data_IF_432131704016
#
_entry.id   IF_432131704016
#
_cell.length_a   1.000
_cell.length_b   1.000
_cell.length_c   1.000
_cell.angle_alpha   90.00
_cell.angle_beta   90.00
_cell.angle_gamma   90.00
#
_symmetry.space_group_name_H-M   'P 1'
#
loop_
_entity.id
_entity.type
_entity.pdbx_description
1 polymer ?
#
# COMPACT_ATOMS: atom_id res chain seq x y z
N UNK A 1 -15.84 4.98 -5.70
CA UNK A 1 -15.02 6.21 -5.16
C UNK A 1 -16.62 7.31 -4.25
N UNK A 2 -16.45 6.70 -3.05
CA UNK A 2 -17.89 7.54 -2.31
C UNK A 2 -17.53 9.21 -2.54
N UNK A 3 -18.19 9.69 -3.30
CA UNK A 3 -18.13 11.33 -3.32
C UNK A 3 -18.25 11.90 -2.21
N UNK A 4 -18.89 11.29 -0.90
CA UNK A 4 -19.10 12.44 0.30
C UNK A 4 -17.95 12.33 0.87
N UNK A 5 -16.89 11.78 0.95
CA UNK A 5 -15.52 11.54 1.68
C UNK A 5 -14.77 13.03 0.78
N UNK A 6 -14.81 13.37 -0.57
CA UNK A 6 -13.97 14.29 -0.90
C UNK A 6 -15.22 15.38 -1.18
N UNK A 7 -16.21 15.24 -0.66
CA UNK A 7 -16.95 17.20 -0.72
C UNK A 7 -16.49 17.39 0.74
N UNK A 8 -16.59 16.64 2.10
CA UNK A 8 -16.20 16.91 3.08
C UNK A 8 -14.64 17.84 3.15
N UNK A 9 -13.61 17.10 2.57
CA UNK A 9 -12.75 17.71 1.89
C UNK A 9 -12.11 18.98 1.61
N UNK A 10 -12.94 19.04 0.02
CA UNK A 10 -13.26 20.34 -0.58
C UNK A 10 -13.68 21.11 0.25
N UNK A 11 -14.63 21.13 1.12
CA UNK A 11 -15.64 21.72 2.24
C UNK A 11 -14.61 22.64 3.13
N UNK A 12 -13.30 22.06 3.55
CA UNK A 12 -12.49 23.02 4.04
C UNK A 12 -11.83 24.24 3.17
N UNK A 13 -12.93 24.89 3.00
CA UNK A 13 -12.85 26.02 2.22
C UNK A 13 -12.02 27.18 3.14
N UNK A 14 -10.47 27.28 2.51
CA UNK A 14 -9.53 28.36 3.35
C UNK A 14 -8.82 28.06 4.14
N UNK A 15 -7.60 27.47 3.72
CA UNK A 15 -6.34 27.67 4.63
C UNK A 15 -5.83 26.23 5.42
N UNK A 16 -6.44 25.35 5.75
CA UNK A 16 -5.96 24.08 6.65
C UNK A 16 -5.53 23.55 5.32
N UNK A 17 -4.52 22.87 5.54
CA UNK A 17 -3.40 22.27 4.62
C UNK A 17 -3.95 20.56 5.35
N UNK A 18 -4.50 19.59 4.35
CA UNK A 18 -4.20 18.17 4.78
C UNK A 18 -3.01 17.29 4.49
N UNK A 19 -2.93 16.07 5.27
CA UNK A 19 -1.87 15.09 4.78
C UNK A 19 -2.65 13.91 4.72
N UNK A 20 -2.64 12.96 3.94
CA UNK A 20 -3.21 12.45 3.69
C UNK A 20 -2.98 10.82 3.85
N UNK A 21 -3.32 9.85 4.78
CA UNK A 21 -2.35 8.66 5.11
C UNK A 21 -2.94 7.56 4.55
N UNK A 22 -2.27 6.63 4.21
CA UNK A 22 -2.96 5.12 3.11
C UNK A 22 -3.07 4.18 4.66
N UNK A 23 -3.27 4.69 6.22
CA UNK A 23 -3.10 3.63 7.22
C UNK A 23 -4.74 2.87 7.18
N UNK A 24 -4.50 1.85 7.07
CA UNK A 24 -5.40 0.90 7.44
C UNK A 24 -6.15 0.80 8.80
N UNK A 25 -5.89 0.20 9.74
CA UNK A 25 -6.41 -0.35 11.11
C UNK A 25 -5.74 -0.30 12.17
N UNK A 26 -4.60 0.02 12.07
CA UNK A 26 -2.96 0.54 13.17
C UNK A 26 -3.41 0.98 13.84
N UNK A 27 -3.93 1.24 15.46
CA UNK A 27 -4.19 2.27 16.02
C UNK A 27 -2.26 2.87 16.38
N UNK A 28 -1.45 2.49 16.41
CA UNK A 28 -0.69 3.34 16.59
C UNK A 28 -0.03 3.87 15.47
N UNK A 29 0.25 3.95 14.19
CA UNK A 29 0.09 4.88 13.34
C UNK A 29 -1.15 5.51 12.74
N UNK A 30 -2.08 5.23 13.25
CA UNK A 30 -3.08 6.43 13.18
C UNK A 30 -2.63 7.70 14.33
N UNK A 31 -2.26 7.45 15.54
CA UNK A 31 -1.98 7.80 16.45
C UNK A 31 -0.67 8.79 16.39
N UNK A 32 0.22 7.68 15.61
CA UNK A 32 1.66 8.77 15.34
C UNK A 32 1.58 9.83 14.30
N UNK A 33 0.62 9.33 13.00
CA UNK A 33 0.23 10.36 11.98
C UNK A 33 -0.62 11.31 12.27
N UNK A 34 -1.26 11.36 13.31
CA UNK A 34 -2.07 12.36 13.82
C UNK A 34 -1.39 13.35 14.38
N UNK A 35 -0.59 12.79 15.58
CA UNK A 35 0.48 14.09 16.56
C UNK A 35 1.36 14.49 16.07
N UNK A 36 2.21 14.00 14.37
CA UNK A 36 2.90 14.68 14.03
C UNK A 36 1.94 15.45 13.32
N UNK A 37 0.97 15.74 12.38
CA UNK A 37 0.04 16.24 12.00
C UNK A 37 -0.22 17.80 12.69
N UNK A 38 -0.92 17.30 14.00
CA UNK A 38 -0.73 18.17 14.79
C UNK A 38 0.13 19.33 15.56
N UNK A 39 1.09 18.62 15.39
CA UNK A 39 2.20 19.62 15.62
C UNK A 39 2.91 20.05 14.81
N UNK A 40 2.33 20.38 13.36
CA UNK A 40 2.55 21.25 12.44
C UNK A 40 1.36 22.32 11.57
N UNK A 41 0.24 22.04 12.73
CA UNK A 41 -0.89 22.71 12.30
C UNK A 41 -1.87 21.54 10.87
N UNK A 42 -1.62 20.72 10.32
CA UNK A 42 -2.12 19.58 9.18
C UNK A 42 -3.36 19.16 10.03
N UNK A 43 -4.37 18.91 8.37
CA UNK A 43 -5.29 18.14 9.26
C UNK A 43 -4.96 16.82 9.28
N UNK A 44 -4.99 15.52 9.54
CA UNK A 44 -5.00 13.92 9.40
C UNK A 44 -5.77 13.61 8.63
N UNK A 45 -5.91 12.66 7.49
CA UNK A 45 -6.92 12.19 6.82
C UNK A 45 -6.69 11.01 6.24
N UNK A 46 -7.72 9.59 6.71
CA UNK A 46 -7.41 8.43 7.03
C UNK A 46 -8.49 8.16 5.66
N UNK A 47 -8.26 8.42 4.09
CA UNK A 47 -9.60 7.59 3.22
C UNK A 47 -9.93 6.14 3.77
N UNK A 48 -8.91 5.10 3.99
CA UNK A 48 -9.12 3.31 4.00
C UNK A 48 -9.12 3.18 5.84
N UNK A 49 -9.73 4.23 6.50
CA UNK A 49 -9.39 3.81 8.03
C UNK A 49 -10.81 2.95 8.01
N UNK A 50 -10.45 1.93 8.76
CA UNK A 50 -11.15 1.12 8.89
C UNK A 50 -12.35 0.03 7.99
N UNK A 51 -11.93 0.40 6.61
CA UNK A 51 -12.03 -0.48 5.08
C UNK A 51 -11.51 -2.23 5.67
N UNK A 52 -11.72 -2.84 4.81
CA UNK A 52 -12.09 -4.44 4.72
C UNK A 52 -10.32 -4.79 3.99
N UNK A 53 -9.71 -4.52 4.53
CA UNK A 53 -8.17 -5.39 3.73
C UNK A 53 -8.68 -6.36 2.15
N UNK A 54 -9.17 -7.34 2.08
CA UNK A 54 -8.92 -7.95 1.23
C UNK A 54 -9.76 -6.73 0.07
N UNK A 55 -10.81 -6.51 0.31
CA UNK A 55 -11.75 -4.87 -0.04
C UNK A 55 -10.76 -3.92 -0.77
N UNK A 56 -9.81 -3.89 -0.34
CA UNK A 56 -9.02 -2.51 -0.60
C UNK A 56 -7.87 -3.29 -1.78
N UNK A 57 -6.99 -4.46 -1.88
CA UNK A 57 -6.90 -4.82 -2.53
C UNK A 57 -7.51 -5.14 -3.31
N UNK A 58 -8.53 -5.60 -3.95
CA UNK A 58 -9.10 -6.12 -5.11
C UNK A 58 -10.06 -4.70 -5.25
N UNK A 59 -9.95 -3.16 -4.60
CA UNK A 59 -10.67 -2.21 -5.29
C UNK A 59 -9.43 -1.73 -5.96
N UNK A 60 -8.08 -1.93 -5.95
CA UNK A 60 -6.69 -1.24 -6.09
C UNK A 60 -6.86 -1.98 -7.24
N UNK A 61 -6.27 -3.47 -7.60
CA UNK A 61 -6.14 -4.01 -8.70
C UNK A 61 -7.07 -4.29 -9.63
N UNK A 62 -8.70 -3.98 -9.35
CA UNK A 62 -9.17 -3.27 -10.12
C UNK A 62 -9.55 -1.82 -10.82
N UNK A 63 -8.48 -1.10 -10.17
CA UNK A 63 -8.65 0.70 -10.54
C UNK A 63 -7.51 0.53 -11.79
N UNK A 64 -7.32 -0.50 -11.70
CA UNK A 64 -5.90 -0.88 -12.73
C UNK A 64 -4.83 -0.61 -12.34
N UNK A 65 -4.46 -0.52 -11.25
CA UNK A 65 -2.72 -0.66 -10.68
C UNK A 65 -1.99 -1.42 -10.89
N UNK A 66 -0.78 -1.48 -10.72
CA UNK A 66 0.09 -2.54 -11.33
C UNK A 66 1.08 -2.37 -10.67
N UNK A 67 1.44 -3.42 -9.95
CA UNK A 67 1.80 -3.41 -8.82
C UNK A 67 3.16 -4.51 -8.54
N UNK A 68 4.36 -4.65 -8.42
CA UNK A 68 5.44 -5.65 -8.12
C UNK A 68 5.97 -5.91 -6.55
N UNK A 69 6.07 -6.97 -6.44
CA UNK A 69 6.48 -7.48 -4.77
C UNK A 69 8.17 -7.37 -5.35
N UNK A 70 8.85 -6.47 -4.11
CA UNK A 70 10.02 -6.09 -4.04
C UNK A 70 10.63 -6.53 -2.98
N UNK A 71 9.63 -6.87 -1.56
CA UNK A 71 10.54 -7.25 -0.68
C UNK A 71 9.89 -8.01 0.23
N UNK A 72 10.37 -9.44 0.84
CA UNK A 72 9.28 -10.07 1.27
C UNK A 72 9.87 -10.78 2.80
N UNK A 73 9.82 -10.78 4.16
CA UNK A 73 10.03 -11.02 5.15
C UNK A 73 10.04 -12.65 5.13
N UNK A 74 10.83 -13.31 5.26
CA UNK A 74 10.70 -14.95 4.66
C UNK A 74 10.31 -15.11 5.64
N UNK A 75 10.18 -15.14 7.31
CA UNK A 75 9.94 -15.58 8.40
C UNK A 75 8.44 -15.24 8.41
N UNK A 76 7.50 -14.64 7.53
CA UNK A 76 6.20 -14.75 7.88
C UNK A 76 5.30 -14.76 6.41
N UNK A 77 6.39 -15.13 4.91
CA UNK A 77 5.69 -15.41 3.91
C UNK A 77 6.87 -16.15 3.13
N UNK A 78 6.58 -16.90 2.25
CA UNK A 78 7.36 -17.94 1.01
C UNK A 78 7.72 -16.36 0.25
N UNK A 79 9.28 -17.10 -0.30
CA UNK A 79 9.47 -15.62 -1.12
C UNK A 79 9.63 -16.51 -2.55
N UNK A 80 8.55 -17.01 -2.51
CA UNK A 80 8.06 -17.76 -4.35
C UNK A 80 7.28 -16.37 -4.83
N UNK A 81 7.07 -15.04 -3.78
CA UNK A 81 5.85 -14.24 -4.29
C UNK A 81 6.94 -13.03 -4.80
N UNK A 82 8.07 -13.00 -4.55
CA UNK A 82 9.15 -12.42 -4.65
C UNK A 82 9.08 -11.98 -6.18
N UNK A 83 8.70 -10.72 -6.97
CA UNK A 83 9.20 -9.97 -8.22
C UNK A 83 7.58 -10.74 -9.20
N UNK A 84 6.41 -11.09 -8.57
CA UNK A 84 4.96 -10.95 -8.64
C UNK A 84 4.53 -9.77 -9.21
N UNK A 85 3.82 -9.74 -10.00
CA UNK A 85 2.97 -8.71 -10.07
C UNK A 85 1.65 -9.09 -9.13
N UNK A 86 1.46 -7.97 -8.39
CA UNK A 86 0.18 -8.30 -7.67
C UNK A 86 -1.43 -8.02 -8.86
N UNK A 87 -1.79 -9.41 -9.30
CA UNK A 87 -3.07 -9.50 -9.53
C UNK A 87 -3.67 -10.39 -8.45
N UNK A 88 -5.37 -10.48 -8.89
CA UNK A 88 -5.84 -11.02 -7.85
C UNK A 88 -5.66 -12.63 -7.97
N UNK A 89 -5.23 -13.45 -8.93
CA UNK A 89 -4.30 -14.47 -8.47
C UNK A 89 -3.60 -15.16 -7.40
N UNK A 90 -2.56 -13.95 -7.33
CA UNK A 90 -1.70 -13.41 -6.45
C UNK A 90 -1.94 -13.37 -5.23
N UNK A 91 -3.14 -12.45 -5.18
CA UNK A 91 -3.48 -11.67 -3.93
C UNK A 91 -4.07 -12.80 -3.10
N UNK A 92 -5.04 -13.81 -3.51
CA UNK A 92 -5.83 -15.07 -3.30
C UNK A 92 -4.63 -16.03 -2.93
N UNK A 93 -3.64 -16.55 -3.39
CA UNK A 93 -2.59 -17.45 -2.85
C UNK A 93 -1.75 -16.70 -2.22
N UNK A 94 -1.33 -15.65 -1.77
CA UNK A 94 -1.03 -14.96 -0.46
C UNK A 94 -2.32 -14.72 1.01
N UNK A 95 -3.24 -15.10 0.52
CA UNK A 95 -4.01 -15.05 1.82
C UNK A 95 -4.53 -16.45 2.00
N UNK A 96 -4.25 -17.65 0.96
CA UNK A 96 -4.25 -18.98 1.19
C UNK A 96 -2.95 -19.19 2.17
N UNK A 97 -1.45 -18.66 2.03
CA UNK A 97 -0.71 -19.05 2.51
C UNK A 97 -0.87 -18.66 3.75
N UNK A 98 -1.81 -17.75 4.80
CA UNK A 98 -1.74 -17.46 5.57
C UNK A 98 -1.00 -15.66 6.10
N UNK A 99 -0.80 -15.51 4.77
CA UNK A 99 -0.33 -14.42 5.27
C UNK A 99 -0.95 -12.87 4.52
N UNK A 100 -1.12 -12.24 5.73
CA UNK A 100 -2.07 -11.12 5.42
C UNK A 100 -2.09 -10.37 3.80
N UNK A 101 -3.40 -10.60 3.29
CA UNK A 101 -2.98 -9.56 1.76
C UNK A 101 -2.86 -8.49 1.53
N UNK A 102 -2.88 -7.28 2.46
CA UNK A 102 -2.14 -6.20 2.62
C UNK A 102 -1.16 -5.88 2.57
N UNK A 103 -0.07 -6.93 3.22
CA UNK A 103 1.30 -7.22 3.80
C UNK A 103 1.25 -5.79 5.02
N UNK A 104 0.20 -5.83 5.72
CA UNK A 104 0.01 -4.95 6.63
C UNK A 104 0.83 -5.05 8.35
N UNK A 105 0.67 -6.19 8.43
CA UNK A 105 1.80 -6.37 9.29
C UNK A 105 3.19 -6.85 9.14
N UNK A 106 3.31 -6.06 8.74
CA UNK A 106 4.96 -6.46 7.49
C UNK A 106 5.59 -7.94 6.69
N UNK A 107 4.78 -8.33 5.91
CA UNK A 107 4.81 -9.70 5.20
C UNK A 107 5.82 -9.34 3.63
N UNK A 108 5.52 -7.80 2.81
CA UNK A 108 5.88 -7.36 1.75
C UNK A 108 5.82 -6.10 1.51
N UNK A 109 6.56 -5.92 0.99
CA UNK A 109 6.70 -4.21 -0.07
C UNK A 109 6.17 -4.38 -1.49
N UNK A 110 6.08 -3.31 -1.79
CA UNK A 110 5.44 -3.51 -3.29
C UNK A 110 6.43 -2.39 -3.76
N UNK A 111 6.40 -2.15 -5.25
CA UNK A 111 6.36 -0.96 -5.96
C UNK A 111 5.44 -0.62 -7.40
N UNK A 112 4.85 0.28 -7.25
CA UNK A 112 3.77 0.74 -8.18
C UNK A 112 4.26 1.38 -9.27
N UNK A 113 4.36 0.72 -10.68
CA UNK A 113 5.08 1.07 -11.68
C UNK A 113 3.54 1.33 -12.77
N UNK A 114 2.44 1.37 -12.41
CA UNK A 114 1.49 1.54 -13.31
C UNK A 114 0.56 1.94 -13.36
N UNK A 115 -0.85 2.53 -13.60
CA UNK A 115 -2.01 2.85 -12.86
C UNK A 115 -2.53 4.23 -13.99
N UNK A 116 -4.10 4.54 -13.22
CA UNK A 116 -4.93 5.23 -13.81
C UNK A 116 -4.80 6.52 -13.28
N UNK A 117 -3.73 7.23 -12.71
CA UNK A 117 -2.92 8.35 -11.93
C UNK A 117 -1.54 8.31 -12.85
N UNK A 118 -0.83 7.69 -13.41
CA UNK A 118 0.35 7.46 -14.36
C UNK A 118 0.07 7.86 -15.61
N UNK A 119 0.74 9.41 -16.04
CA UNK A 119 1.12 9.50 -17.50
C UNK A 119 1.66 8.60 -18.18
N UNK A 120 2.51 8.07 -17.53
CA UNK A 120 3.47 6.75 -18.64
C UNK A 120 3.79 5.77 -17.39
N UNK A 121 3.79 4.43 -17.67
CA UNK A 121 4.68 3.87 -17.08
C UNK A 121 5.82 4.12 -16.87
N UNK A 122 6.27 3.70 -15.94
CA UNK A 122 7.49 3.42 -14.55
C UNK A 122 8.38 1.91 -15.54
N UNK A 123 8.85 2.61 -16.59
CA UNK A 123 10.05 1.15 -16.46
C UNK A 123 11.20 0.80 -15.74
N UNK A 124 11.33 -0.22 -15.55
CA UNK A 124 12.35 -1.17 -14.83
C UNK A 124 12.98 -1.88 -15.02
N UNK A 125 13.92 -3.01 -14.46
CA UNK A 125 14.51 -3.96 -14.85
C UNK A 125 15.14 -4.57 -13.85
N UNK A 126 14.51 -5.97 -13.98
CA UNK A 126 15.22 -6.73 -12.60
C UNK A 126 16.63 -7.38 -12.94
N UNK A 127 17.44 -6.74 -12.05
CA UNK A 127 18.37 -7.35 -11.90
C UNK A 127 18.55 -8.75 -11.48
N UNK A 128 18.28 -8.82 -10.14
CA UNK A 128 18.50 -10.11 -9.47
C UNK A 128 17.59 -10.14 -8.10
N UNK A 129 17.61 -11.26 -7.29
CA UNK A 129 17.02 -11.67 -5.76
C UNK A 129 18.47 -11.72 -5.37
N UNK A 130 18.31 -10.99 -3.78
CA UNK A 130 19.24 -10.63 -2.77
C UNK A 130 18.41 -11.02 -1.61
N UNK A 131 19.09 -12.06 -0.76
CA UNK A 131 18.97 -12.09 0.47
C UNK A 131 19.66 -11.74 1.56
N UNK A 132 19.10 -10.96 2.68
CA UNK A 132 19.67 -10.37 3.97
C UNK A 132 18.82 -10.44 4.90
N UNK A 133 19.97 -11.41 5.79
CA UNK A 133 18.69 -11.93 7.17
C UNK A 133 17.25 -12.60 7.19
N UNK A 134 16.20 -12.25 7.18
CA UNK A 134 15.30 -12.40 7.09
C UNK A 134 14.27 -11.43 5.76
N UNK A 135 15.20 -10.50 5.40
CA UNK A 135 14.52 -10.39 3.93
C UNK A 135 14.81 -11.05 2.94
N UNK A 136 14.23 -11.45 1.19
CA UNK A 136 14.17 -12.05 -0.10
C UNK A 136 14.11 -10.32 -0.92
N UNK A 137 14.75 -9.68 -1.19
CA UNK A 137 14.47 -8.24 -1.56
C UNK A 137 14.96 -8.83 -3.81
N UNK A 138 14.10 -7.42 -4.13
CA UNK A 138 14.23 -8.24 -5.25
C UNK A 138 14.91 -6.38 -5.85
N UNK A 139 16.22 -6.73 -6.33
CA UNK A 139 16.99 -5.43 -7.11
C UNK A 139 16.51 -4.75 -8.64
N UNK A 140 16.31 -3.90 -8.50
CA UNK A 140 15.28 -3.06 -9.81
C UNK A 140 16.35 -2.22 -10.60
N UNK A 141 15.79 -1.82 -11.46
CA UNK A 141 16.97 -0.38 -11.87
C UNK A 141 15.67 0.06 -12.87
#
# INVERSE_FOLDING_TARGET
>A
MRDIKLIEFMDLKGKKKACVFGDIDIEDHLKWCTDRCKAVGLIPYFPLWKENRKKLVYDFIDAGFKTIITIIDTNRMADDFLGQVLTRDVAEAIEESGADICGENGEYHTFTFDGPLFTQKIGFTIIKKLYREKYAILSIE
#
